data_IF_356359781479
#
_entry.id   IF_356359781479
#
_cell.length_a   1.000
_cell.length_b   1.000
_cell.length_c   1.000
_cell.angle_alpha   90.00
_cell.angle_beta   90.00
_cell.angle_gamma   90.00
#
_symmetry.space_group_name_H-M   'P 1'
#
loop_
_entity.id
_entity.type
_entity.pdbx_description
1 polymer ?
#
# COMPACT_ATOMS: atom_id res chain seq x y z
N UNK A 1 -24.51 -8.61 15.95
CA UNK A 1 -23.67 -9.11 16.86
C UNK A 1 -23.32 -10.13 15.56
N UNK A 2 -21.96 -8.81 14.69
CA UNK A 2 -21.52 -9.42 13.49
C UNK A 2 -20.69 -10.85 13.76
N UNK A 3 -21.13 -11.93 13.17
CA UNK A 3 -20.55 -13.27 13.66
C UNK A 3 -19.11 -12.84 12.96
N UNK A 4 -18.08 -12.81 13.74
CA UNK A 4 -16.54 -13.22 13.23
C UNK A 4 -16.29 -14.01 12.33
N UNK A 5 -16.04 -13.69 11.21
CA UNK A 5 -16.60 -14.61 10.00
C UNK A 5 -15.21 -15.07 9.96
N UNK A 6 -15.02 -16.63 9.89
CA UNK A 6 -13.65 -17.36 10.02
C UNK A 6 -12.54 -16.49 8.90
N UNK A 7 -11.27 -16.60 9.30
CA UNK A 7 -10.45 -15.72 8.49
C UNK A 7 -9.86 -16.95 7.89
N UNK A 8 -9.67 -17.80 6.64
CA UNK A 8 -9.10 -18.91 6.00
C UNK A 8 -7.86 -18.31 5.50
N UNK A 9 -7.27 -17.02 5.43
CA UNK A 9 -5.81 -16.17 5.08
C UNK A 9 -6.39 -15.45 5.37
N UNK A 10 -4.36 -15.01 5.73
CA UNK A 10 -4.27 -13.43 6.21
C UNK A 10 -2.91 -13.39 5.41
N UNK A 11 -2.62 -11.66 5.23
CA UNK A 11 -1.18 -11.35 4.82
C UNK A 11 -1.14 -9.95 5.29
N UNK A 12 -0.05 -10.14 5.95
CA UNK A 12 0.21 -8.50 6.03
C UNK A 12 1.78 -7.95 5.35
N UNK A 13 1.89 -6.88 4.68
CA UNK A 13 2.73 -6.47 3.77
C UNK A 13 2.87 -5.39 4.49
N UNK A 14 4.29 -4.69 4.41
CA UNK A 14 4.85 -3.23 4.76
C UNK A 14 5.88 -3.24 3.40
N UNK A 15 6.22 -2.05 3.56
CA UNK A 15 6.79 -1.62 2.36
C UNK A 15 8.46 -2.12 2.71
N UNK A 16 9.50 -2.53 1.40
CA UNK A 16 10.37 -3.41 2.26
C UNK A 16 11.25 -2.54 0.81
N UNK A 17 10.94 -1.67 0.20
CA UNK A 17 11.93 -1.22 -1.06
C UNK A 17 12.88 0.05 -0.21
N UNK A 18 14.31 -0.51 -0.18
CA UNK A 18 15.81 0.01 -0.02
C UNK A 18 15.47 1.53 -0.75
N UNK A 19 15.03 1.63 -2.08
CA UNK A 19 15.28 2.81 -2.67
C UNK A 19 14.62 4.15 -2.22
N UNK A 20 13.34 3.52 -1.14
CA UNK A 20 12.61 4.69 -1.06
C UNK A 20 13.35 5.12 0.34
N UNK A 21 14.17 4.16 1.31
CA UNK A 21 14.64 4.38 2.38
C UNK A 21 15.75 5.61 1.91
N UNK A 22 16.39 5.29 0.80
CA UNK A 22 17.75 6.01 0.25
C UNK A 22 16.90 7.14 0.32
N UNK A 23 15.90 7.92 -0.31
CA UNK A 23 14.95 9.00 -0.87
C UNK A 23 14.60 9.70 0.42
N UNK A 24 14.46 8.54 1.40
CA UNK A 24 13.97 9.60 2.71
C UNK A 24 15.25 10.26 3.43
N UNK A 25 16.03 9.51 3.48
CA UNK A 25 17.45 9.43 4.00
C UNK A 25 18.30 11.13 3.40
N UNK A 26 17.85 11.01 2.21
CA UNK A 26 18.68 11.86 1.06
C UNK A 26 17.89 13.26 1.60
N UNK A 27 15.83 13.37 1.53
CA UNK A 27 15.39 14.40 2.11
C UNK A 27 15.85 14.57 3.33
N UNK A 28 15.90 13.54 3.96
CA UNK A 28 16.40 14.24 5.91
C UNK A 28 17.63 14.54 5.89
N UNK A 29 18.48 14.23 5.36
CA UNK A 29 19.82 14.70 5.09
C UNK A 29 19.91 16.69 4.53
N UNK A 30 19.02 16.53 3.81
CA UNK A 30 18.77 18.32 3.05
C UNK A 30 18.00 19.11 4.25
N UNK A 31 16.73 18.38 4.86
CA UNK A 31 16.34 19.27 5.60
C UNK A 31 16.97 19.80 6.86
N UNK A 32 17.79 18.41 7.34
CA UNK A 32 19.00 19.20 8.34
C UNK A 32 19.67 20.18 7.83
N UNK A 33 20.29 19.65 6.94
CA UNK A 33 21.46 20.92 6.35
C UNK A 33 20.95 22.40 6.35
N UNK A 34 19.21 22.19 5.61
CA UNK A 34 18.91 23.98 5.90
C UNK A 34 18.29 23.85 7.34
N UNK A 35 18.03 23.37 8.15
CA UNK A 35 17.85 23.59 8.98
C UNK A 35 18.77 24.50 9.91
N UNK A 36 20.29 23.51 9.88
CA UNK A 36 21.05 23.59 10.46
C UNK A 36 21.80 25.13 10.25
N UNK A 37 22.11 25.49 8.91
CA UNK A 37 22.26 26.94 8.23
C UNK A 37 21.50 27.85 8.50
N UNK A 38 20.32 27.61 8.43
CA UNK A 38 19.32 28.87 8.77
C UNK A 38 19.02 29.29 10.39
N UNK A 39 18.57 27.81 10.74
CA UNK A 39 18.50 28.53 12.08
C UNK A 39 19.24 28.37 12.83
N UNK A 40 20.57 27.62 13.03
CA UNK A 40 21.66 27.65 14.06
C UNK A 40 22.73 28.52 14.26
N UNK A 41 23.06 28.93 12.44
CA UNK A 41 24.05 29.90 11.67
C UNK A 41 23.63 31.18 11.23
N UNK A 42 22.20 30.71 11.25
CA UNK A 42 21.27 32.35 10.56
C UNK A 42 22.18 32.42 9.24
N UNK A 43 22.27 31.71 8.89
CA UNK A 43 22.45 31.74 7.06
C UNK A 43 21.38 31.27 5.86
N UNK A 44 21.09 32.34 5.18
CA UNK A 44 20.07 32.12 4.63
C UNK A 44 20.16 30.62 3.94
N UNK A 45 19.55 29.86 3.31
CA UNK A 45 19.32 28.61 2.51
C UNK A 45 18.71 28.74 1.74
N UNK A 46 19.07 29.15 0.46
CA UNK A 46 18.74 28.90 -1.40
C UNK A 46 18.64 30.39 -1.46
N UNK A 47 18.24 30.55 -2.67
CA UNK A 47 18.28 32.19 -3.03
C UNK A 47 16.86 32.79 -2.81
N UNK A 48 16.13 32.02 -2.25
CA UNK A 48 14.99 32.76 -1.79
C UNK A 48 14.33 31.76 -0.48
N UNK A 49 15.07 32.18 0.69
CA UNK A 49 14.76 31.43 2.04
C UNK A 49 13.41 31.73 2.66
N UNK A 50 13.37 30.46 3.05
CA UNK A 50 11.48 30.13 3.31
C UNK A 50 11.68 30.91 4.92
N UNK A 51 10.78 31.48 5.35
CA UNK A 51 10.66 32.16 7.16
C UNK A 51 10.69 31.01 7.94
N UNK A 52 11.77 31.08 9.15
CA UNK A 52 12.03 30.59 9.68
C UNK A 52 11.03 29.41 10.35
N UNK A 53 9.79 29.85 11.12
CA UNK A 53 8.78 28.99 11.47
C UNK A 53 8.32 28.29 10.04
N UNK A 54 8.65 28.52 9.38
CA UNK A 54 8.07 27.78 7.87
C UNK A 54 8.59 26.46 8.27
N UNK A 55 9.99 26.70 7.77
CA UNK A 55 11.19 25.46 7.81
C UNK A 55 11.02 25.12 9.20
N UNK A 56 10.40 25.05 10.20
CA UNK A 56 10.87 24.86 11.44
C UNK A 56 9.51 23.74 11.72
N UNK A 57 8.35 24.43 10.73
CA UNK A 57 7.22 23.62 11.14
C UNK A 57 7.50 21.67 9.65
N UNK A 58 7.92 22.43 8.53
CA UNK A 58 8.43 21.25 7.66
C UNK A 58 8.97 20.18 8.08
N UNK A 59 10.24 20.82 8.79
CA UNK A 59 11.63 19.77 9.31
C UNK A 59 10.70 19.06 10.44
N UNK A 60 10.02 19.88 11.43
CA UNK A 60 9.13 18.34 12.48
C UNK A 60 7.94 18.02 11.77
N UNK A 61 7.59 18.06 10.82
CA UNK A 61 6.09 17.10 10.41
C UNK A 61 6.85 16.30 9.03
N UNK A 62 8.08 16.24 8.77
CA UNK A 62 9.11 15.04 7.84
C UNK A 62 9.45 14.24 8.85
N UNK A 63 10.26 15.38 9.77
CA UNK A 63 11.33 14.26 11.07
C UNK A 63 9.62 12.78 11.77
N UNK A 64 8.59 13.71 12.15
CA UNK A 64 7.62 12.53 12.81
C UNK A 64 6.84 12.16 11.79
N UNK A 65 6.47 12.46 10.66
CA UNK A 65 5.52 11.58 9.89
C UNK A 65 5.78 11.39 8.80
N UNK A 66 7.25 11.19 8.34
CA UNK A 66 7.84 9.86 7.97
C UNK A 66 8.41 8.96 8.12
N UNK A 67 9.22 8.58 9.33
CA UNK A 67 9.37 7.57 10.46
C UNK A 67 8.00 6.65 10.51
N UNK A 68 6.62 7.33 11.66
CA UNK A 68 5.77 6.66 11.56
C UNK A 68 4.74 5.74 10.36
N UNK A 69 4.65 7.13 9.16
CA UNK A 69 4.36 6.23 7.81
C UNK A 69 5.25 4.74 7.48
N UNK A 70 6.58 5.21 7.54
CA UNK A 70 6.97 3.60 6.98
C UNK A 70 7.09 2.71 8.12
N UNK A 71 7.68 3.47 9.02
CA UNK A 71 8.25 1.81 9.94
C UNK A 71 6.76 1.39 10.91
N UNK A 72 4.99 2.14 10.84
CA UNK A 72 4.46 1.38 11.21
C UNK A 72 2.96 1.72 10.82
N UNK A 73 2.89 2.46 9.90
CA UNK A 73 1.47 3.43 9.17
C UNK A 73 1.09 2.74 8.02
N UNK A 74 2.02 2.30 7.16
CA UNK A 74 1.34 1.87 5.35
C UNK A 74 1.80 0.01 5.42
N UNK A 75 0.91 -0.42 6.00
CA UNK A 75 0.24 -1.67 5.42
C UNK A 75 -0.73 -1.76 4.69
N UNK A 76 -0.31 -3.08 3.71
CA UNK A 76 -1.46 -3.99 2.70
C UNK A 76 -2.25 -5.02 3.47
N UNK A 77 -3.24 -5.14 3.79
CA UNK A 77 -3.73 -5.99 4.54
C UNK A 77 -5.16 -6.85 3.53
N UNK A 78 -4.81 -8.03 3.95
CA UNK A 78 -5.28 -9.07 2.92
C UNK A 78 -5.43 -10.19 3.72
N UNK A 79 -6.84 -10.51 3.37
CA UNK A 79 -7.84 -11.67 4.29
C UNK A 79 -8.84 -11.98 3.73
N UNK A 80 -8.64 -13.53 3.15
CA UNK A 80 -10.12 -14.25 2.95
C UNK A 80 -10.61 -14.76 3.63
N UNK A 81 -11.70 -14.64 4.07
CA UNK A 81 -12.78 -14.82 4.69
C UNK A 81 -14.03 -15.59 3.81
N UNK A 82 -14.99 -16.35 4.85
CA UNK A 82 -15.98 -17.47 3.92
C UNK A 82 -16.84 -16.69 2.58
N UNK A 83 -17.16 -15.45 2.63
CA UNK A 83 -17.97 -14.43 1.65
C UNK A 83 -16.74 -13.83 0.45
N UNK A 84 -15.75 -14.22 0.76
CA UNK A 84 -14.93 -13.36 -0.27
C UNK A 84 -13.44 -12.88 0.45
N UNK A 85 -12.82 -12.17 -0.55
CA UNK A 85 -11.21 -11.31 -0.81
C UNK A 85 -11.85 -9.85 0.12
N UNK A 86 -11.32 -9.53 1.46
CA UNK A 86 -11.18 -8.12 1.73
C UNK A 86 -9.56 -7.86 1.92
N UNK A 87 -9.15 -6.62 1.09
CA UNK A 87 -8.34 -6.04 1.55
C UNK A 87 -8.49 -4.41 2.22
N UNK A 88 -7.40 -4.10 2.91
CA UNK A 88 -7.03 -3.26 3.73
C UNK A 88 -5.83 -2.34 3.47
N UNK A 89 -6.05 -0.78 2.63
CA UNK A 89 -4.77 -0.12 2.61
C UNK A 89 -4.32 0.86 4.01
N UNK A 90 -3.67 0.43 4.59
CA UNK A 90 -3.57 1.30 6.63
C UNK A 90 -2.77 2.54 5.53
N UNK A 91 -2.83 3.60 5.97
CA UNK A 91 -4.06 4.55 7.00
C UNK A 91 -5.23 5.02 5.59
N UNK A 92 -5.19 4.36 4.23
CA UNK A 92 -5.74 5.33 3.38
C UNK A 92 -7.17 4.89 3.53
N UNK A 93 -7.18 3.47 4.01
CA UNK A 93 -8.61 2.42 4.17
C UNK A 93 -9.13 2.34 5.47
N UNK A 94 -9.82 3.28 6.12
CA UNK A 94 -10.30 3.16 7.92
C UNK A 94 -11.33 1.72 8.11
N UNK A 95 -11.74 0.74 6.48
CA UNK A 95 -12.26 -0.04 6.43
C UNK A 95 -11.85 -1.00 5.52
N UNK A 96 -12.33 -2.49 5.27
CA UNK A 96 -12.08 -2.76 4.23
C UNK A 96 -12.82 -3.18 2.90
N UNK A 97 -12.19 -3.10 2.15
CA UNK A 97 -12.66 -3.13 1.02
C UNK A 97 -13.25 -4.35 -0.01
N UNK A 98 -13.92 -5.37 0.35
CA UNK A 98 -14.70 -6.34 0.35
C UNK A 98 -15.33 -6.32 -1.27
N UNK A 99 -14.55 -7.66 -1.65
CA UNK A 99 -14.51 -8.45 -2.71
C UNK A 99 -15.25 -9.58 -2.77
N UNK A 100 -16.72 -9.88 -3.03
CA UNK A 100 -17.43 -11.09 -2.68
C UNK A 100 -17.53 -11.98 -3.41
N UNK A 101 -17.34 -13.37 -3.39
CA UNK A 101 -17.03 -14.64 -4.32
C UNK A 101 -18.03 -14.66 -5.11
N UNK A 102 -19.29 -14.15 -4.99
CA UNK A 102 -20.39 -14.23 -6.13
C UNK A 102 -19.99 -12.82 -7.43
N UNK A 103 -19.60 -11.95 -7.00
CA UNK A 103 -19.01 -10.85 -7.49
C UNK A 103 -17.41 -11.12 -8.36
N UNK A 104 -16.83 -12.36 -7.97
CA UNK A 104 -15.93 -12.58 -8.95
C UNK A 104 -15.91 -13.76 -9.76
N UNK A 105 -16.10 -13.36 -10.95
CA UNK A 105 -16.12 -14.55 -12.53
C UNK A 105 -15.60 -15.27 -12.25
N UNK A 106 -13.69 -14.79 -11.87
CA UNK A 106 -12.94 -15.65 -12.43
C UNK A 106 -11.70 -14.71 -11.35
N UNK A 107 -10.67 -16.06 -11.30
CA UNK A 107 -9.79 -15.55 -10.35
C UNK A 107 -8.14 -16.20 -11.21
N UNK A 108 -7.08 -15.22 -10.85
CA UNK A 108 -5.86 -16.25 -11.47
C UNK A 108 -4.77 -15.55 -10.86
N UNK A 109 -3.37 -16.35 -10.40
CA UNK A 109 -1.98 -16.11 -10.30
C UNK A 109 -1.15 -15.34 -11.35
N UNK A 110 -1.08 -14.42 -11.33
CA UNK A 110 -0.31 -13.45 -12.08
C UNK A 110 1.19 -12.56 -12.10
N UNK A 111 1.44 -12.86 -12.71
CA UNK A 111 3.14 -11.96 -12.38
C UNK A 111 3.48 -10.92 -13.47
N UNK A 112 3.59 -9.65 -12.94
CA UNK A 112 3.21 -8.32 -13.92
C UNK A 112 4.40 -7.38 -13.17
N UNK A 113 4.05 -6.32 -13.64
CA UNK A 113 5.39 -5.09 -13.54
C UNK A 113 4.39 -4.34 -13.23
N UNK A 114 4.12 -3.78 -11.69
CA UNK A 114 4.19 -2.73 -11.35
C UNK A 114 3.64 -1.46 -11.72
N UNK A 115 5.17 -1.05 -12.27
CA UNK A 115 5.41 0.09 -13.07
C UNK A 115 5.16 0.15 -14.31
N UNK A 116 5.18 -0.72 -15.02
CA UNK A 116 4.51 -0.53 -16.62
C UNK A 116 3.30 -0.46 -16.66
N UNK A 117 2.27 -1.69 -15.56
CA UNK A 117 1.19 -1.82 -15.55
C UNK A 117 0.29 -0.49 -15.12
N UNK A 118 0.84 -0.19 -13.90
CA UNK A 118 0.09 0.78 -12.70
C UNK A 118 0.96 1.51 -12.47
N UNK A 119 1.81 2.40 -12.90
CA UNK A 119 2.83 3.39 -12.98
C UNK A 119 3.67 3.33 -11.18
N UNK A 120 3.63 2.33 -10.51
CA UNK A 120 4.18 1.89 -9.23
C UNK A 120 3.35 1.08 -8.44
N UNK A 121 4.19 1.19 -6.83
CA UNK A 121 3.27 0.74 -5.91
C UNK A 121 2.15 1.56 -5.58
N UNK A 122 1.20 0.62 -4.50
CA UNK A 122 0.35 1.29 -3.76
C UNK A 122 -1.13 0.99 -4.38
N UNK A 123 -1.76 2.02 -3.88
CA UNK A 123 -2.79 1.96 -4.62
C UNK A 123 -3.51 2.66 -5.88
N UNK A 124 -3.48 1.86 -7.15
CA UNK A 124 -3.31 2.69 -8.58
C UNK A 124 -4.35 1.99 -9.33
N UNK A 125 -4.30 3.51 -10.63
CA UNK A 125 -5.28 2.55 -11.45
C UNK A 125 -4.40 2.95 -12.75
N UNK A 126 -4.50 2.14 -13.92
CA UNK A 126 -4.10 2.23 -15.04
C UNK A 126 -5.64 2.96 -16.15
N UNK A 127 -4.94 3.23 -17.65
CA UNK A 127 -5.82 3.59 -18.46
C UNK A 127 -6.50 2.53 -18.61
N UNK A 128 -6.97 1.50 -18.30
CA UNK A 128 -7.85 0.70 -18.99
C UNK A 128 -9.10 0.44 -17.93
N UNK A 129 -9.24 1.70 -16.62
CA UNK A 129 -9.56 1.25 -15.99
C UNK A 129 -9.91 -0.21 -14.20
N UNK A 130 -8.42 -0.83 -14.60
CA UNK A 130 -7.79 -1.79 -13.76
C UNK A 130 -7.09 -1.16 -12.60
N UNK A 131 -7.64 -1.46 -11.57
CA UNK A 131 -7.28 -1.71 -10.08
C UNK A 131 -6.33 -1.82 -9.73
N UNK A 132 -5.29 -1.37 -8.92
CA UNK A 132 -4.23 -2.65 -7.89
C UNK A 132 -4.03 -2.13 -6.51
N UNK A 133 -3.94 -3.31 -5.40
CA UNK A 133 -3.71 -2.95 -4.38
C UNK A 133 -2.07 -4.26 -4.13
N UNK A 134 -0.90 -3.36 -4.46
CA UNK A 134 0.41 -3.42 -4.14
C UNK A 134 1.18 -3.18 -3.07
N UNK A 135 2.09 -3.74 -2.15
CA UNK A 135 2.82 -3.22 -2.02
C UNK A 135 4.26 -3.55 -2.37
N UNK A 136 4.68 -4.88 -2.22
CA UNK A 136 5.86 -5.50 -2.65
C UNK A 136 6.07 -6.25 -3.66
N UNK A 137 6.79 -6.40 -4.60
CA UNK A 137 7.28 -7.41 -5.52
C UNK A 137 6.18 -7.21 -7.13
N UNK A 138 6.49 -8.27 -7.47
CA UNK A 138 5.80 -8.56 -9.22
C UNK A 138 4.69 -9.34 -9.14
N UNK A 139 4.23 -10.50 -7.91
CA UNK A 139 3.38 -11.56 -7.83
C UNK A 139 1.63 -10.74 -7.38
N UNK A 140 0.78 -11.70 -8.12
CA UNK A 140 -1.04 -10.77 -7.17
C UNK A 140 -1.64 -12.01 -7.98
N UNK A 141 -3.01 -12.13 -7.93
CA UNK A 141 -3.73 -12.68 -8.14
C UNK A 141 -4.69 -11.51 -8.91
N UNK A 142 -5.09 -11.48 -9.98
CA UNK A 142 -5.91 -10.63 -11.08
C UNK A 142 -7.30 -11.56 -10.17
N UNK A 143 -8.41 -10.16 -10.20
CA UNK A 143 -9.54 -10.53 -10.22
C UNK A 143 -10.29 -9.84 -11.28
N UNK A 144 -11.43 -10.86 -11.96
CA UNK A 144 -11.59 -10.20 -13.14
C UNK A 144 -13.39 -10.29 -11.98
N UNK A 145 -13.94 -9.19 -12.21
CA UNK A 145 -15.33 -8.58 -11.50
C UNK A 145 -16.10 -8.67 -12.96
N UNK A 146 -17.43 -8.43 -12.58
CA UNK A 146 -18.58 -8.17 -13.19
C UNK A 146 -18.28 -6.68 -14.53
N UNK A 147 -17.84 -5.85 -13.77
CA UNK A 147 -18.05 -4.47 -14.69
C UNK A 147 -16.24 -4.41 -14.83
N UNK A 148 -15.04 -4.72 -13.99
CA UNK A 148 -13.76 -4.87 -14.28
C UNK A 148 -13.30 -5.22 -13.29
N UNK A 149 -11.58 -5.44 -13.52
CA UNK A 149 -10.63 -5.92 -13.15
C UNK A 149 -9.82 -5.37 -11.86
N UNK A 150 -9.24 -6.03 -10.83
CA UNK A 150 -8.71 -5.56 -9.53
C UNK A 150 -7.25 -6.41 -9.62
N UNK A 151 -6.19 -6.27 -9.65
CA UNK A 151 -5.24 -6.99 -9.19
C UNK A 151 -4.47 -6.93 -7.87
N UNK A 152 -4.69 -7.78 -6.51
CA UNK A 152 -4.16 -8.20 -5.35
C UNK A 152 -2.89 -8.53 -5.44
N UNK A 153 -1.73 -7.47 -4.97
CA UNK A 153 -0.36 -7.40 -4.96
C UNK A 153 -0.08 -8.72 -3.88
N UNK A 154 0.60 -10.04 -4.02
CA UNK A 154 0.57 -10.82 -2.74
C UNK A 154 2.19 -11.52 -2.72
N UNK A 155 2.77 -11.94 -1.61
CA UNK A 155 3.65 -12.80 -1.80
C UNK A 155 3.95 -14.33 -1.82
N UNK A 156 2.53 -14.47 -1.48
CA UNK A 156 2.08 -15.39 -1.06
C UNK A 156 0.63 -15.91 -2.14
N UNK A 157 0.82 -16.00 -3.84
CA UNK A 157 -0.15 -15.96 -4.88
C UNK A 157 -0.95 -17.40 -4.42
N UNK A 158 -0.19 -18.51 -4.43
CA UNK A 158 -0.35 -19.99 -4.50
C UNK A 158 -1.53 -20.38 -2.79
N UNK A 159 -0.35 -19.72 -1.92
CA UNK A 159 -1.97 -20.00 -0.67
C UNK A 159 -3.09 -18.87 -0.89
N UNK A 160 -2.97 -17.89 -1.08
CA UNK A 160 -4.00 -17.06 -1.50
C UNK A 160 -5.34 -17.63 -2.34
N UNK A 161 -4.83 -18.22 -3.44
CA UNK A 161 -5.23 -18.69 -4.42
C UNK A 161 -6.37 -19.63 -3.67
N UNK A 162 -5.53 -21.04 -2.94
CA UNK A 162 -5.87 -21.94 -2.34
C UNK A 162 -7.22 -21.61 -1.09
N UNK A 163 -6.99 -20.01 -0.67
CA UNK A 163 -7.94 -19.96 -0.08
C UNK A 163 -9.10 -19.62 -0.22
N UNK A 164 -8.89 -18.94 -1.22
CA UNK A 164 -10.21 -18.46 -2.62
C UNK A 164 -10.92 -19.65 -2.65
N UNK A 165 -10.35 -20.81 -3.15
CA UNK A 165 -10.86 -22.37 -3.56
C UNK A 165 -11.40 -22.61 -2.64
N UNK A 166 -10.72 -22.65 -1.09
CA UNK A 166 -11.38 -23.16 -0.14
C UNK A 166 -13.44 -22.44 0.56
N UNK A 167 -12.64 -21.04 0.03
CA UNK A 167 -13.75 -20.11 0.42
C UNK A 167 -15.23 -20.05 -0.52
N UNK A 168 -14.64 -20.50 -1.84
CA UNK A 168 -15.51 -21.01 -2.86
C UNK A 168 -16.67 -22.31 -2.50
N UNK A 169 -15.95 -23.27 -2.65
CA UNK A 169 -16.29 -24.39 -2.03
C UNK A 169 -18.05 -24.92 -0.70
N UNK A 170 -16.82 -23.52 0.29
CA UNK A 170 -17.64 -23.80 1.77
C UNK A 170 -19.11 -22.51 1.32
N UNK A 171 -19.21 -21.85 -0.01
CA UNK A 171 -20.50 -21.81 -0.42
C UNK A 171 -21.22 -21.94 -1.10
N UNK A 172 -20.87 -23.04 -1.80
CA UNK A 172 -21.30 -24.12 -3.13
C UNK A 172 -22.16 -25.44 -2.25
N UNK A 173 -22.30 -25.60 -0.73
CA UNK A 173 -22.66 -26.51 0.07
C UNK A 173 -23.40 -26.37 0.63
#
# INVERSE_FOLDING_TARGET
MKQQEQVIFREVQRPQQIWIWILILGIAILMWYGFIQQIIFDIPFGDKPAPNGALIVLWLVFWIASPILMLGGLKLIIEVRGKGLYVRFVPFHFQYREYLLKDIRHYESITYSPLKRFGGWGIRFNFKGEKVYNMNGKKGIELKLIYNSVVIGTQKPDELKKALDSAKQHNEN
#
